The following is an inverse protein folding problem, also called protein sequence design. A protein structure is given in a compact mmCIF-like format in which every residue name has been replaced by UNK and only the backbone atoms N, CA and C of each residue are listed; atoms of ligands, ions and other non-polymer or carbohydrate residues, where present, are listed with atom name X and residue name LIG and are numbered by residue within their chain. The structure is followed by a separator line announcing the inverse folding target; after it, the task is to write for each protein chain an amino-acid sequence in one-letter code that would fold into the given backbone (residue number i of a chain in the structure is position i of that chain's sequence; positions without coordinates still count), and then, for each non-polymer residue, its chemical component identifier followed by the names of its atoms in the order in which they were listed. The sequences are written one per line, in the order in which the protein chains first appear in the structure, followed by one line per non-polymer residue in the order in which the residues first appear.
data_IF_113935823779
#
_entry.id   IF_113935823779
#
_cell.length_a   1.000
_cell.length_b   1.000
_cell.length_c   1.000
_cell.angle_alpha   90.00
_cell.angle_beta   90.00
_cell.angle_gamma   90.00
#
_symmetry.space_group_name_H-M   'P 1'
#
loop_
_entity.id
_entity.type
_entity.pdbx_description
1 polymer ?
#
# COMPACT_ATOMS: atom_id res chain seq x y z
N UNK A 1 13.95 17.17 -6.16
CA UNK A 1 13.21 16.29 -4.76
C UNK A 1 11.48 15.84 -5.59
N UNK A 2 11.68 14.80 -5.68
CA UNK A 2 10.17 14.34 -5.99
C UNK A 2 8.99 14.12 -4.30
N UNK A 3 8.44 15.47 -4.75
CA UNK A 3 7.73 15.56 -3.20
C UNK A 3 6.48 15.11 -3.35
N UNK A 4 5.96 14.38 -4.69
CA UNK A 4 5.00 13.33 -4.55
C UNK A 4 5.21 11.97 -4.08
N UNK A 5 3.64 11.43 -3.48
CA UNK A 5 4.11 9.55 -3.23
C UNK A 5 3.41 9.65 -4.17
N UNK A 6 4.06 7.95 -4.62
CA UNK A 6 4.00 7.11 -5.65
C UNK A 6 3.58 5.91 -5.41
N UNK A 7 2.69 5.32 -6.05
CA UNK A 7 2.28 3.92 -5.97
C UNK A 7 2.33 3.27 -6.94
N UNK A 8 2.58 1.72 -7.47
CA UNK A 8 2.68 0.75 -8.33
C UNK A 8 2.32 -0.73 -7.31
N UNK A 9 1.78 -1.62 -8.81
CA UNK A 9 1.90 -3.01 -8.26
C UNK A 9 3.25 -3.65 -8.39
N UNK A 10 3.76 -3.96 -7.09
CA UNK A 10 5.22 -4.64 -6.84
C UNK A 10 5.57 -5.84 -7.45
N UNK A 11 4.35 -6.72 -7.62
CA UNK A 11 4.56 -7.81 -8.50
C UNK A 11 4.27 -8.25 -9.77
N UNK A 12 5.03 -9.40 -10.62
CA UNK A 12 4.48 -9.53 -11.80
C UNK A 12 3.39 -9.36 -12.10
N UNK A 13 2.81 -9.39 -13.22
CA UNK A 13 1.05 -9.54 -13.52
C UNK A 13 0.66 -10.43 -14.22
N UNK A 14 -0.52 -11.02 -13.79
CA UNK A 14 -0.97 -12.24 -13.65
C UNK A 14 -1.70 -12.75 -12.37
N UNK A 15 -2.08 -14.31 -12.32
CA UNK A 15 -2.42 -14.77 -10.90
C UNK A 15 -1.55 -15.36 -10.34
N UNK A 16 -1.28 -14.94 -9.05
CA UNK A 16 -0.79 -15.48 -8.09
C UNK A 16 -1.28 -15.45 -6.38
N UNK A 17 -0.70 -16.22 -5.46
CA UNK A 17 -1.18 -16.37 -3.92
C UNK A 17 -1.00 -14.58 -3.86
N UNK A 18 -0.73 -14.10 -4.04
CA UNK A 18 -0.06 -12.63 -3.30
C UNK A 18 0.29 -11.84 -4.40
N UNK A 19 -0.53 -10.56 -4.25
CA UNK A 19 -0.09 -9.33 -5.28
C UNK A 19 0.12 -8.38 -4.32
N UNK A 20 1.32 -7.32 -4.65
CA UNK A 20 1.91 -6.54 -3.52
C UNK A 20 1.66 -4.83 -4.47
N UNK A 21 0.87 -4.12 -3.25
CA UNK A 21 0.69 -2.37 -3.94
C UNK A 21 1.86 -1.89 -2.79
N UNK A 22 2.65 -0.75 -3.52
CA UNK A 22 3.63 -0.34 -2.69
C UNK A 22 3.42 1.11 -3.08
N UNK A 23 3.45 1.85 -2.02
CA UNK A 23 3.56 3.09 -1.84
C UNK A 23 4.73 3.79 -1.59
N UNK A 24 5.52 4.80 -1.45
CA UNK A 24 6.55 5.55 -1.36
C UNK A 24 6.16 7.08 -1.41
N UNK A 25 6.49 7.34 -0.25
CA UNK A 25 6.72 9.33 -0.46
C UNK A 25 6.08 9.68 0.92
N UNK A 26 6.02 10.78 1.09
CA UNK A 26 5.77 11.58 2.59
C UNK A 26 4.25 11.74 3.00
N UNK A 27 3.28 10.77 1.85
CA UNK A 27 2.17 10.72 2.46
C UNK A 27 2.03 9.15 2.03
N UNK A 28 2.88 7.81 2.34
CA UNK A 28 2.48 6.67 1.69
C UNK A 28 1.90 6.01 3.22
N UNK A 29 2.35 6.56 4.44
CA UNK A 29 1.76 6.07 5.69
C UNK A 29 0.32 6.45 6.18
N UNK A 30 -0.18 8.04 5.73
CA UNK A 30 -1.30 8.57 6.01
C UNK A 30 -1.97 7.85 4.87
N UNK A 31 -1.80 7.50 3.61
CA UNK A 31 -2.82 6.85 2.38
C UNK A 31 -2.82 5.50 3.18
N UNK A 32 -2.01 5.00 3.49
CA UNK A 32 -2.51 3.55 4.23
C UNK A 32 -3.63 3.74 5.33
N UNK A 33 -2.98 4.51 6.24
CA UNK A 33 -4.26 4.64 7.32
C UNK A 33 -5.41 4.89 6.89
N UNK A 34 -5.92 5.78 5.75
CA UNK A 34 -7.40 5.54 4.67
C UNK A 34 -7.91 4.53 4.46
N UNK A 35 -6.27 3.94 3.96
CA UNK A 35 -7.21 2.79 2.86
C UNK A 35 -6.68 1.55 3.49
N UNK A 36 -6.76 1.18 4.88
CA UNK A 36 -6.25 -0.04 5.61
C UNK A 36 -6.93 -0.39 6.83
N UNK A 37 -8.07 -0.80 7.22
CA UNK A 37 -8.31 -0.84 8.52
C UNK A 37 -7.56 -2.48 9.09
N UNK A 38 -6.52 -1.98 9.95
CA UNK A 38 -5.94 -3.01 11.25
C UNK A 38 -7.14 -3.78 11.80
N UNK A 39 -7.15 -5.43 11.94
CA UNK A 39 -7.86 -6.45 12.98
C UNK A 39 -7.53 -5.61 14.34
N UNK A 40 -7.00 -5.69 14.45
CA UNK A 40 -6.47 -5.12 15.83
C UNK A 40 -6.61 -3.80 15.90
N UNK A 41 -6.48 -2.84 16.78
CA UNK A 41 -6.13 -1.47 16.92
C UNK A 41 -4.65 -0.92 17.11
N UNK A 42 -4.63 0.33 17.47
CA UNK A 42 -3.01 0.50 17.28
C UNK A 42 -1.90 1.10 16.27
N UNK A 43 -0.92 2.10 16.46
CA UNK A 43 -0.40 2.28 15.50
C UNK A 43 0.50 1.69 14.82
N UNK A 44 0.95 1.85 13.62
CA UNK A 44 1.42 1.22 12.57
C UNK A 44 3.04 1.61 13.00
N UNK A 45 3.44 0.39 13.66
CA UNK A 45 5.06 0.52 13.82
C UNK A 45 5.94 -0.14 12.65
N UNK A 46 6.83 0.36 12.52
CA UNK A 46 7.91 0.33 11.26
C UNK A 46 8.08 -1.39 11.47
N UNK A 47 8.41 -1.66 10.36
CA UNK A 47 9.55 -3.30 10.18
C UNK A 47 8.21 -4.31 10.80
N UNK A 48 7.38 -4.30 10.72
CA UNK A 48 6.12 -5.38 12.31
C UNK A 48 4.82 -5.32 10.80
N UNK A 49 4.48 -6.26 10.28
CA UNK A 49 3.01 -6.49 9.95
C UNK A 49 1.88 -6.85 10.72
N UNK A 50 0.80 -6.17 9.79
CA UNK A 50 -0.35 -6.01 10.07
C UNK A 50 -1.30 -6.41 9.74
N UNK A 51 -2.34 -7.20 10.10
CA UNK A 51 -3.24 -8.28 9.36
C UNK A 51 -4.77 -7.14 9.54
N UNK A 52 -5.11 -7.06 8.64
CA UNK A 52 -6.37 -6.45 8.14
C UNK A 52 -7.07 -6.86 7.37
N UNK A 53 -8.06 -5.25 6.44
CA UNK A 53 -8.45 -5.56 5.37
C UNK A 53 -8.00 -3.74 4.33
N UNK A 54 -8.04 -3.86 3.42
CA UNK A 54 -8.15 -2.77 2.44
C UNK A 54 -9.73 -2.06 2.51
N UNK A 55 -10.18 -1.15 3.00
CA UNK A 55 -11.51 -0.80 3.11
C UNK A 55 -11.81 0.61 1.84
N UNK A 56 -12.68 1.12 1.47
CA UNK A 56 -13.50 1.88 0.71
C UNK A 56 -14.69 2.44 1.91
N UNK A 57 -14.70 2.87 2.57
CA UNK A 57 -15.71 3.64 3.57
C UNK A 57 -16.10 2.17 4.33
N UNK A 58 -17.00 1.91 3.61
CA UNK A 58 -18.01 0.82 4.25
C UNK A 58 -17.43 -0.46 3.59
N UNK A 59 -17.04 -0.29 2.40
CA UNK A 59 -16.88 -1.63 1.78
C UNK A 59 -15.63 -2.33 2.16
N UNK A 60 -15.67 -3.37 2.14
CA UNK A 60 -14.32 -4.15 2.12
C UNK A 60 -13.51 -4.99 0.58
N UNK A 61 -12.55 -4.35 0.39
CA UNK A 61 -11.94 -4.88 -1.29
C UNK A 61 -11.26 -6.07 -0.93
N UNK A 62 -10.43 -5.92 0.07
CA UNK A 62 -9.77 -7.71 0.17
C UNK A 62 -9.10 -7.45 1.87
N UNK A 63 -8.71 -8.92 2.21
CA UNK A 63 -8.36 -9.19 3.34
C UNK A 63 -6.82 -9.23 2.98
N UNK A 64 -5.98 -8.34 3.73
CA UNK A 64 -4.39 -8.04 3.67
C UNK A 64 -3.14 -8.14 5.07
N UNK A 65 -2.23 -7.87 4.25
CA UNK A 65 -1.52 -7.46 5.28
C UNK A 65 -0.77 -5.78 5.14
N UNK A 66 0.05 -5.32 5.72
CA UNK A 66 0.62 -4.15 5.84
C UNK A 66 1.75 -4.53 6.12
N UNK A 67 2.70 -3.74 5.36
CA UNK A 67 3.85 -3.41 6.06
C UNK A 67 4.06 -2.11 5.99
N UNK A 68 4.85 -1.50 7.05
CA UNK A 68 5.26 0.41 7.01
C UNK A 68 6.64 0.12 7.39
N UNK A 69 7.70 1.08 6.52
CA UNK A 69 9.61 1.12 6.56
C UNK A 69 9.43 2.34 6.53
N UNK A 70 10.00 2.97 7.57
CA UNK A 70 10.20 4.34 7.66
C UNK A 70 10.95 4.94 6.96
N UNK A 71 11.55 6.04 6.34
CA UNK A 71 12.72 6.86 6.39
C UNK A 71 13.86 7.06 7.19
N UNK A 72 14.66 6.86 6.98
CA UNK A 72 15.39 6.61 6.02
C UNK A 72 15.88 5.03 5.59
N UNK A 73 15.35 4.01 6.34
CA UNK A 73 15.65 2.67 6.64
C UNK A 73 14.04 2.24 5.36
N UNK A 74 14.32 2.21 4.51
CA UNK A 74 13.64 1.92 3.46
C UNK A 74 14.23 1.55 1.96
N UNK A 75 13.48 0.88 1.26
CA UNK A 75 14.22 0.89 -0.27
C UNK A 75 14.63 2.30 -1.41
N UNK A 76 13.43 3.32 -0.79
CA UNK A 76 13.87 4.51 -1.47
C UNK A 76 13.84 5.04 -0.93
N UNK A 77 14.73 5.22 0.78
CA UNK A 77 14.69 6.33 2.16
C UNK A 77 13.60 7.34 2.15
N UNK A 78 12.26 7.04 1.88
CA UNK A 78 11.16 7.57 2.48
C UNK A 78 10.57 6.81 3.06
N UNK A 79 9.23 7.09 3.24
CA UNK A 79 8.51 6.28 3.83
C UNK A 79 7.66 5.47 2.55
N UNK A 80 7.85 4.38 3.34
CA UNK A 80 7.32 3.22 2.65
C UNK A 80 6.04 2.10 3.08
N UNK A 81 5.30 2.37 2.03
CA UNK A 81 4.12 1.28 2.90
C UNK A 81 3.90 0.07 1.79
N UNK A 82 3.92 -1.16 2.26
CA UNK A 82 3.60 -2.48 1.44
C UNK A 82 1.74 -2.72 1.97
N UNK A 83 1.33 -2.89 0.95
CA UNK A 83 0.03 -4.05 1.04
C UNK A 83 -0.02 -5.58 0.16
N UNK A 84 0.02 -6.49 0.97
CA UNK A 84 0.31 -7.59 -0.12
C UNK A 84 -1.73 -8.14 0.59
N UNK A 85 -1.62 -8.00 -0.65
CA UNK A 85 -3.57 -8.07 -0.86
C UNK A 85 -3.28 -9.67 -1.43
N UNK A 86 -4.38 -10.37 -1.95
CA UNK A 86 -4.66 -11.46 -3.00
C UNK A 86 -4.36 -11.22 -4.12
N UNK A 87 -3.28 -12.11 -4.65
CA UNK A 87 -2.50 -12.02 -6.26
C UNK A 87 -3.69 -12.11 -7.12
N UNK A 88 -4.93 -11.59 -6.95
CA UNK A 88 -6.01 -11.65 -8.57
C UNK A 88 -6.15 -9.65 -8.74
N UNK A 89 -6.18 -10.15 -9.96
CA UNK A 89 -6.42 -8.34 -10.76
C UNK A 89 -7.20 -7.16 -9.94
N UNK A 90 -8.36 -8.40 -9.76
CA UNK A 90 -9.50 -7.44 -9.39
C UNK A 90 -9.20 -6.64 -7.83
N UNK A 91 -8.88 -7.26 -6.63
CA UNK A 91 -8.11 -6.46 -5.81
C UNK A 91 -7.29 -6.05 -5.47
N UNK A 92 -6.18 -6.45 -6.48
CA UNK A 92 -4.87 -5.51 -6.90
C UNK A 92 -5.48 -4.39 -7.11
N UNK A 93 -6.16 -4.18 -8.47
CA UNK A 93 -6.81 -3.08 -9.06
C UNK A 93 -7.53 -1.93 -8.52
N UNK A 94 -8.31 -2.48 -7.72
CA UNK A 94 -9.08 -1.64 -7.02
C UNK A 94 -8.29 -1.03 -5.60
N UNK A 95 -7.37 -1.80 -4.83
CA UNK A 95 -6.62 -1.19 -4.13
C UNK A 95 -5.83 -0.15 -4.55
N UNK A 96 -5.20 -0.21 -5.69
CA UNK A 96 -4.14 0.83 -6.59
C UNK A 96 -4.87 1.70 -6.92
N UNK A 97 -6.36 1.99 -7.26
CA UNK A 97 -6.91 2.90 -7.73
C UNK A 97 -7.57 3.35 -6.30
N UNK A 98 -7.59 2.85 -5.30
CA UNK A 98 -7.96 4.08 -4.10
C UNK A 98 -6.97 4.21 -3.09
N UNK A 99 -5.88 3.64 -3.68
CA UNK A 99 -4.83 4.52 -3.13
C UNK A 99 -4.40 6.08 -3.85
N UNK A 100 -4.62 5.78 -5.49
CA UNK A 100 -4.37 7.22 -6.53
C UNK A 100 -5.77 7.64 -5.93
N UNK A 101 -6.85 7.49 -6.23
CA UNK A 101 -7.64 8.47 -5.18
C UNK A 101 -7.82 9.60 -3.72
N UNK A 102 -6.71 8.66 -2.86
CA UNK A 102 -5.96 8.86 -1.85
C UNK A 102 -4.89 9.68 -1.68
N UNK A 103 -4.75 10.18 -3.18
CA UNK A 103 -3.69 10.84 -3.01
C UNK A 103 -1.83 11.04 -3.50
N UNK A 104 -1.90 9.13 -4.28
CA UNK A 104 -0.87 8.39 -4.61
C UNK A 104 -0.74 9.07 -5.89
N UNK A 105 -0.09 9.26 -6.83
CA UNK A 105 0.33 9.32 -8.21
C UNK A 105 0.77 7.67 -8.55
N UNK A 106 0.93 7.43 -9.61
CA UNK A 106 0.94 5.89 -10.20
C UNK A 106 2.83 6.40 -10.86
N UNK A 107 3.81 5.28 -10.14
CA UNK A 107 4.93 5.35 -10.57
C UNK A 107 5.41 5.06 -12.05
N UNK A 108 6.41 6.06 -12.58
CA UNK A 108 6.83 5.83 -13.59
C UNK A 108 7.93 4.31 -13.76
N UNK A 109 8.10 3.93 -14.48
CA UNK A 109 9.35 3.04 -14.83
C UNK A 109 10.64 3.37 -14.14
N UNK A 110 10.90 2.27 -13.15
CA UNK A 110 12.02 2.69 -12.29
C UNK A 110 12.06 4.02 -11.46
N UNK A 111 10.62 4.59 -11.38
CA UNK A 111 10.49 5.04 -10.03
C UNK A 111 10.32 4.46 -8.74
#
# INVERSE_FOLDING_TARGET
MYDDTIVAVATPPGEGGIGIIRLSGALALPIAQHVFRPRRPGAFRPYRLRYGHIVDGARVIDEALLAFMRAPQSFTREDVVELSCHGGPLPLQATLELCLRSGARLARPGE
#
